data_IF_450301498816
#
_entry.id   IF_450301498816
#
_cell.length_a   1.000
_cell.length_b   1.000
_cell.length_c   1.000
_cell.angle_alpha   90.00
_cell.angle_beta   90.00
_cell.angle_gamma   90.00
#
_symmetry.space_group_name_H-M   'P 1'
#
loop_
_entity.id
_entity.type
_entity.pdbx_description
1 polymer ?
#
# COMPACT_ATOMS: atom_id res chain seq x y z
N UNK A 1 11.50 -1.26 -0.63
CA UNK A 1 12.96 -0.63 -0.14
C UNK A 1 12.80 -0.28 0.95
N UNK A 2 12.30 0.80 1.37
CA UNK A 2 12.36 1.29 2.94
C UNK A 2 12.20 0.60 3.82
N UNK A 3 13.02 0.71 5.35
CA UNK A 3 12.96 0.03 6.02
C UNK A 3 11.66 -0.56 7.10
N UNK A 4 10.81 0.70 6.98
CA UNK A 4 9.65 0.74 7.37
C UNK A 4 9.01 -0.60 7.35
N UNK A 5 9.11 -1.09 6.28
CA UNK A 5 8.25 -2.12 5.56
C UNK A 5 8.80 -3.57 6.31
N UNK A 6 9.98 -3.60 5.78
CA UNK A 6 10.68 -4.66 7.19
C UNK A 6 10.20 -4.95 8.13
N UNK A 7 10.35 -3.84 9.13
CA UNK A 7 9.71 -4.26 10.48
C UNK A 7 8.90 -4.18 10.81
N UNK A 8 7.17 -3.67 9.52
CA UNK A 8 5.69 -4.10 9.83
C UNK A 8 5.98 -5.63 9.64
N UNK A 9 6.24 -6.16 8.38
CA UNK A 9 6.47 -7.45 8.41
C UNK A 9 7.12 -8.52 8.91
N UNK A 10 8.32 -7.66 10.29
CA UNK A 10 9.17 -8.56 11.00
C UNK A 10 7.57 -8.79 12.62
N UNK A 11 7.46 -7.61 12.77
CA UNK A 11 6.31 -7.60 13.57
C UNK A 11 5.17 -8.73 13.15
N UNK A 12 4.66 -8.90 12.44
CA UNK A 12 3.58 -9.38 11.48
C UNK A 12 3.97 -10.62 11.89
N UNK A 13 5.34 -11.54 11.48
CA UNK A 13 5.93 -12.89 11.44
C UNK A 13 6.29 -13.44 12.82
N UNK A 14 6.30 -12.39 13.77
CA UNK A 14 6.69 -12.62 15.23
C UNK A 14 5.27 -12.86 16.03
N UNK A 15 4.20 -12.96 14.98
CA UNK A 15 3.06 -12.97 16.15
C UNK A 15 2.53 -11.50 17.00
N UNK A 16 3.33 -10.65 16.86
CA UNK A 16 2.91 -9.19 17.74
C UNK A 16 1.95 -8.96 17.66
N UNK A 17 0.79 -8.98 16.58
CA UNK A 17 -0.60 -8.22 16.84
C UNK A 17 -1.59 -10.00 16.65
N UNK A 18 -1.26 -10.84 17.21
CA UNK A 18 -1.88 -12.20 17.08
C UNK A 18 -2.16 -12.76 15.69
N UNK A 19 -3.72 -12.96 15.74
CA UNK A 19 -4.17 -13.31 14.21
C UNK A 19 -4.38 -12.24 13.41
N UNK A 20 -3.77 -12.13 12.25
CA UNK A 20 -4.14 -11.00 11.26
C UNK A 20 -5.47 -11.25 11.08
N UNK A 21 -6.60 -10.35 11.26
CA UNK A 21 -7.89 -10.26 10.61
C UNK A 21 -8.16 -9.00 9.60
N UNK A 22 -7.35 -7.97 9.37
CA UNK A 22 -7.82 -7.11 9.20
C UNK A 22 -6.63 -6.21 8.33
N UNK A 23 -6.70 -5.59 6.82
CA UNK A 23 -5.48 -4.39 6.56
C UNK A 23 -6.77 -3.51 6.05
N UNK A 24 -6.30 -2.31 6.13
CA UNK A 24 -6.93 -1.20 5.71
C UNK A 24 -5.63 -0.29 5.27
N UNK A 25 -5.65 0.30 4.18
CA UNK A 25 -4.58 1.43 3.51
C UNK A 25 -5.64 2.59 2.69
N UNK A 26 -4.61 3.75 2.96
CA UNK A 26 -5.51 5.05 2.30
C UNK A 26 -4.00 5.85 1.63
N UNK A 27 -4.42 6.17 0.21
CA UNK A 27 -3.68 6.97 -0.05
C UNK A 27 -4.07 7.92 -1.38
N UNK A 28 -4.21 9.27 -0.28
CA UNK A 28 -5.03 10.29 -1.10
C UNK A 28 -4.10 11.32 -1.22
N UNK A 29 -4.39 12.58 -2.23
CA UNK A 29 -3.69 13.99 -2.74
C UNK A 29 -4.94 14.46 -3.09
N UNK A 30 -4.61 16.07 -3.22
CA UNK A 30 -5.47 16.73 -4.00
C UNK A 30 -4.89 17.58 -5.33
N UNK A 31 -5.19 16.86 -6.52
CA UNK A 31 -4.91 17.39 -7.54
C UNK A 31 -5.84 18.37 -8.42
N UNK A 32 -5.06 19.52 -8.35
CA UNK A 32 -5.54 20.75 -9.27
C UNK A 32 -5.35 20.85 -9.96
N UNK A 33 -4.53 20.79 -10.94
CA UNK A 33 -4.55 20.94 -12.35
C UNK A 33 -4.69 19.86 -13.03
N UNK A 34 -5.55 19.97 -14.07
CA UNK A 34 -6.28 19.24 -15.00
C UNK A 34 -5.55 18.73 -16.11
N UNK A 35 -4.37 19.49 -16.40
CA UNK A 35 -3.62 19.03 -17.64
C UNK A 35 -2.72 18.06 -17.51
N UNK A 36 -2.50 17.85 -15.51
CA UNK A 36 -1.94 16.97 -15.73
C UNK A 36 -2.32 15.44 -16.17
N UNK A 37 -0.67 14.94 -16.53
CA UNK A 37 -1.14 13.25 -16.77
C UNK A 37 -1.98 12.36 -15.63
N UNK A 38 -2.35 12.13 -14.96
CA UNK A 38 -2.84 11.89 -14.41
C UNK A 38 -4.62 11.92 -14.04
N UNK A 39 -4.80 13.06 -14.92
CA UNK A 39 -6.31 13.62 -15.33
C UNK A 39 -6.53 12.99 -16.72
N UNK A 40 -5.73 12.36 -17.56
CA UNK A 40 -5.37 11.89 -19.03
C UNK A 40 -5.59 10.64 -19.08
N UNK A 41 -6.84 10.37 -19.86
CA UNK A 41 -6.91 9.04 -20.07
C UNK A 41 -5.92 8.06 -21.11
N UNK A 42 -5.72 8.83 -21.99
CA UNK A 42 -4.84 8.41 -22.81
C UNK A 42 -3.69 8.15 -22.90
N UNK A 43 -3.04 8.83 -21.62
CA UNK A 43 -1.76 8.87 -20.58
C UNK A 43 -2.12 7.52 -19.35
N UNK A 44 -2.87 6.89 -19.32
CA UNK A 44 -3.18 5.94 -18.22
C UNK A 44 -3.42 6.63 -17.36
N UNK A 45 -4.06 7.51 -17.57
CA UNK A 45 -4.35 8.20 -16.18
C UNK A 45 -5.20 7.62 -15.04
N UNK A 46 -5.74 8.02 -13.96
CA UNK A 46 -6.65 7.57 -12.51
C UNK A 46 -5.52 7.79 -11.29
N UNK A 47 -6.17 7.20 -10.39
CA UNK A 47 -5.93 7.11 -8.68
C UNK A 47 -5.94 5.63 -8.21
N UNK A 48 -6.24 4.55 -9.20
CA UNK A 48 -5.85 3.43 -9.47
C UNK A 48 -4.13 3.11 -9.84
N UNK A 49 -4.18 3.87 -10.56
CA UNK A 49 -2.90 3.44 -11.46
C UNK A 49 -1.63 4.09 -11.18
N UNK A 50 -2.06 5.40 -10.40
CA UNK A 50 -1.08 6.44 -9.84
C UNK A 50 -0.63 5.73 -8.44
N UNK A 51 -1.71 5.64 -7.62
CA UNK A 51 -1.53 5.33 -6.19
C UNK A 51 -1.92 4.24 -5.38
N UNK A 52 -2.81 3.14 -6.33
CA UNK A 52 -3.00 1.97 -6.06
C UNK A 52 -1.93 0.74 -5.91
N UNK A 53 -0.87 0.81 -6.60
CA UNK A 53 0.26 0.44 -6.61
C UNK A 53 0.89 0.18 -5.31
N UNK A 54 0.44 1.67 -4.79
CA UNK A 54 1.20 1.46 -3.01
C UNK A 54 0.25 0.91 -2.71
N UNK A 55 -1.25 1.19 -2.32
CA UNK A 55 -1.70 0.38 -1.22
C UNK A 55 -1.80 -0.96 -1.44
N UNK A 56 -2.06 -1.43 -2.44
CA UNK A 56 -2.30 -2.60 -2.95
C UNK A 56 -0.86 -3.81 -2.11
N UNK A 57 0.27 -3.32 -3.21
CA UNK A 57 1.67 -3.54 -2.89
C UNK A 57 2.32 -3.71 -1.85
N UNK A 58 2.01 -2.56 -0.89
CA UNK A 58 2.66 -2.48 0.80
C UNK A 58 1.32 -3.61 1.83
N UNK A 59 0.15 -4.12 1.29
CA UNK A 59 -1.06 -5.00 1.76
C UNK A 59 0.11 -6.26 1.58
N UNK A 60 0.17 -6.75 0.12
CA UNK A 60 0.97 -7.65 -0.44
C UNK A 60 2.36 -8.36 -0.10
N UNK A 61 3.34 -6.97 0.18
CA UNK A 61 4.39 -7.13 0.57
C UNK A 61 4.45 -8.00 2.26
N UNK A 62 4.00 -6.85 2.83
CA UNK A 62 3.77 -7.26 4.15
C UNK A 62 3.55 -8.52 4.94
N UNK A 63 2.11 -9.26 3.74
CA UNK A 63 1.64 -10.07 4.39
C UNK A 63 1.54 -11.38 3.77
N UNK A 64 2.64 -11.41 2.59
CA UNK A 64 2.69 -12.50 1.42
C UNK A 64 1.55 -12.58 1.21
N UNK A 65 0.35 -12.41 0.88
CA UNK A 65 -1.10 -12.44 0.66
C UNK A 65 -1.55 -12.37 -0.87
N UNK A 66 -2.43 -13.05 -1.38
CA UNK A 66 -3.18 -12.30 -2.42
C UNK A 66 -4.56 -12.45 -2.30
N UNK A 67 -4.94 -11.82 -3.07
CA UNK A 67 -6.53 -11.25 -3.19
C UNK A 67 -7.57 -12.54 -3.48
N UNK A 68 -8.05 -12.97 -3.25
CA UNK A 68 -9.11 -14.16 -3.55
C UNK A 68 -10.91 -14.06 -3.59
N UNK A 69 -10.85 -12.45 -3.20
CA UNK A 69 -12.35 -12.02 -3.57
C UNK A 69 -12.06 -10.20 -3.37
N UNK A 70 -12.66 -9.51 -4.35
CA UNK A 70 -12.60 -8.16 -4.54
C UNK A 70 -13.80 -7.33 -5.10
N UNK A 71 -14.27 -6.48 -4.55
CA UNK A 71 -15.13 -5.60 -4.39
C UNK A 71 -14.73 -4.01 -4.92
N UNK A 72 -15.74 -3.17 -5.68
CA UNK A 72 -14.79 -1.62 -5.58
C UNK A 72 -15.58 -0.71 -6.07
N UNK A 73 -15.87 0.32 -5.71
CA UNK A 73 -16.58 1.40 -5.96
C UNK A 73 -15.64 2.27 -6.78
N UNK A 74 -16.15 3.34 -8.02
CA UNK A 74 -15.18 4.10 -8.89
C UNK A 74 -15.99 5.53 -8.80
N UNK A 75 -15.24 6.33 -8.50
CA UNK A 75 -15.88 7.85 -9.39
C UNK A 75 -15.19 8.48 -10.56
N UNK A 76 -15.62 8.15 -11.37
CA UNK A 76 -14.82 8.82 -12.83
C UNK A 76 -15.20 9.76 -13.28
N UNK A 77 -13.82 10.71 -13.26
CA UNK A 77 -14.04 11.86 -14.26
C UNK A 77 -13.23 11.71 -15.60
N UNK A 78 -13.88 12.28 -16.21
CA UNK A 78 -13.05 12.84 -17.66
C UNK A 78 -12.30 11.11 -18.16
N UNK A 79 -12.89 10.17 -17.85
CA UNK A 79 -12.58 8.65 -18.02
C UNK A 79 -11.54 8.37 -17.14
N UNK A 80 -11.37 8.50 -16.33
CA UNK A 80 -9.92 8.05 -15.04
C UNK A 80 -10.73 8.19 -13.77
N UNK A 81 -10.67 7.26 -13.07
CA UNK A 81 -11.20 6.82 -11.54
C UNK A 81 -10.32 8.10 -10.77
N UNK A 82 -10.93 9.08 -10.40
CA UNK A 82 -10.23 10.12 -9.49
C UNK A 82 -10.93 9.88 -7.62
N UNK A 83 -11.23 8.82 -7.62
CA UNK A 83 -11.58 8.17 -6.41
C UNK A 83 -11.96 6.43 -6.87
N UNK A 84 -11.10 5.99 -5.52
CA UNK A 84 -11.59 4.06 -5.72
C UNK A 84 -11.56 3.89 -4.18
N UNK A 85 -12.79 3.10 -3.88
CA UNK A 85 -12.39 2.39 -2.64
C UNK A 85 -12.71 0.61 -3.10
N UNK A 86 -11.81 0.28 -2.51
CA UNK A 86 -11.40 -1.29 -2.82
C UNK A 86 -11.88 -1.99 -1.44
N UNK A 87 -12.87 -3.09 -1.38
CA UNK A 87 -13.34 -4.15 -0.35
C UNK A 87 -12.64 -5.34 -0.36
N UNK A 88 -11.95 -6.54 0.33
CA UNK A 88 -12.22 -7.40 -0.44
C UNK A 88 -11.73 -8.90 0.92
N UNK A 89 -11.53 -10.27 0.18
CA UNK A 89 -10.29 -10.84 1.25
C UNK A 89 -9.08 -11.42 0.31
N UNK A 90 -8.47 -11.39 1.44
CA UNK A 90 -6.84 -11.81 1.18
C UNK A 90 -6.52 -12.89 1.66
N UNK A 91 -5.56 -14.19 1.21
CA UNK A 91 -5.41 -15.54 1.56
C UNK A 91 -4.07 -15.01 1.31
N UNK A 92 -3.14 -16.09 2.63
CA UNK A 92 -1.66 -16.17 2.61
C UNK A 92 -1.25 -17.02 3.64
N UNK A 93 0.19 -16.91 4.09
CA UNK A 93 0.83 -17.42 5.27
C UNK A 93 -0.19 -17.08 6.18
N UNK A 94 -0.50 -16.17 7.04
CA UNK A 94 -1.17 -15.57 7.74
C UNK A 94 -2.70 -16.07 7.79
N UNK A 95 -3.44 -16.67 7.01
CA UNK A 95 -4.70 -17.00 6.94
C UNK A 95 -5.47 -16.53 6.29
N UNK A 96 -7.08 -15.61 6.18
CA UNK A 96 -7.84 -15.33 5.42
C UNK A 96 -7.87 -14.03 6.28
N UNK A 97 -7.67 -13.06 5.79
CA UNK A 97 -8.41 -11.66 6.34
C UNK A 97 -8.90 -9.99 5.46
N UNK A 98 -9.96 -9.65 5.64
CA UNK A 98 -10.46 -9.27 4.68
C UNK A 98 -9.06 -7.54 4.81
N UNK A 99 -9.55 -7.32 3.18
CA UNK A 99 -8.87 -6.09 3.28
C UNK A 99 -9.98 -4.60 2.85
N UNK A 100 -9.14 -3.47 3.06
CA UNK A 100 -9.68 -2.23 2.12
C UNK A 100 -8.49 -1.20 2.25
N UNK A 101 -9.11 -0.26 0.89
CA UNK A 101 -7.95 0.48 0.55
C UNK A 101 -8.81 1.12 0.18
N UNK A 102 -8.56 3.11 -0.20
CA UNK A 102 -8.95 4.12 -0.43
C UNK A 102 -8.03 5.15 -1.41
N UNK A 103 -8.28 5.15 -2.49
CA UNK A 103 -7.13 6.08 -3.37
C UNK A 103 -7.82 6.78 -4.05
N UNK A 104 -7.47 8.36 -3.56
CA UNK A 104 -7.99 9.79 -4.62
C UNK A 104 -7.25 10.58 -4.94
N UNK A 105 -7.53 11.37 -5.85
CA UNK A 105 -6.27 12.54 -6.58
C UNK A 105 -7.53 13.73 -6.36
N UNK A 106 -8.76 13.67 -5.43
CA UNK A 106 -9.77 14.80 -5.35
C UNK A 106 -9.67 15.39 -3.56
N UNK A 107 -9.15 14.36 -2.87
CA UNK A 107 -9.37 14.44 -0.93
C UNK A 107 -7.81 14.96 -0.57
N UNK A 108 -7.86 16.11 0.60
CA UNK A 108 -6.51 15.68 0.99
C UNK A 108 -5.61 14.96 1.21
N UNK A 109 -4.02 15.17 1.73
CA UNK A 109 -3.59 14.18 1.86
C UNK A 109 -3.42 13.09 2.65
N UNK A 110 -3.76 11.93 2.34
CA UNK A 110 -3.46 11.44 3.44
C UNK A 110 -2.46 9.56 3.21
N UNK A 111 -2.18 9.31 3.83
CA UNK A 111 -0.85 7.63 3.99
C UNK A 111 -1.30 7.26 5.32
N UNK A 112 -1.28 6.11 5.04
CA UNK A 112 -1.75 5.06 6.23
C UNK A 112 -1.94 3.36 5.61
N UNK A 113 -0.79 2.54 6.36
CA UNK A 113 -1.34 1.62 6.53
C UNK A 113 -1.52 0.61 7.91
N UNK A 114 -2.65 0.26 7.89
CA UNK A 114 -3.11 -0.79 9.47
C UNK A 114 -3.42 -2.00 8.86
N UNK A 115 -2.39 -2.85 9.95
CA UNK A 115 -2.27 -4.21 9.90
C UNK A 115 -3.13 -4.36 11.26
N UNK A 116 -4.66 -4.92 11.34
CA UNK A 116 -4.95 -5.35 12.44
C UNK A 116 -4.99 -6.46 12.74
N UNK A 117 -4.84 -7.02 14.18
CA UNK A 117 -5.29 -8.68 14.93
C UNK A 117 -5.92 -8.62 15.59
N UNK A 118 -6.23 -10.00 16.42
CA UNK A 118 -7.04 -10.09 17.30
C UNK A 118 -6.08 -9.67 18.75
N UNK A 119 -4.84 -9.20 19.17
CA UNK A 119 -4.26 -8.97 19.87
C UNK A 119 -3.46 -7.64 19.88
N UNK A 120 -3.13 -6.90 19.01
CA UNK A 120 -2.73 -5.57 18.58
C UNK A 120 -2.91 -5.02 17.06
N UNK A 121 -2.11 -3.94 16.89
CA UNK A 121 -2.25 -3.42 15.62
C UNK A 121 -0.64 -2.55 14.91
N UNK A 122 -0.25 -2.94 14.22
CA UNK A 122 0.56 -2.32 13.69
C UNK A 122 0.84 -0.97 12.54
N UNK A 123 0.67 0.11 12.85
CA UNK A 123 0.66 1.07 11.69
C UNK A 123 1.54 1.83 11.54
N UNK A 124 2.06 2.13 9.89
CA UNK A 124 2.19 2.29 9.02
C UNK A 124 2.08 3.98 8.49
N UNK A 125 2.98 4.73 9.56
CA UNK A 125 2.39 6.73 9.27
C UNK A 125 3.69 7.52 8.80
N UNK A 126 3.67 8.50 8.63
CA UNK A 126 4.21 9.65 8.70
C UNK A 126 4.89 9.66 6.98
N UNK A 127 3.59 9.40 6.40
CA UNK A 127 3.78 9.24 4.63
C UNK A 127 4.29 8.39 4.25
N UNK A 128 4.11 6.94 5.15
CA UNK A 128 4.58 5.91 4.56
C UNK A 128 5.05 5.28 2.85
N UNK A 129 4.58 6.22 1.62
CA UNK A 129 4.84 5.66 0.49
C UNK A 129 5.53 6.91 0.01
N UNK A 130 6.01 8.16 0.61
CA UNK A 130 6.41 9.17 0.51
C UNK A 130 8.02 9.51 1.51
N UNK A 131 8.41 8.49 1.99
CA UNK A 131 9.00 8.10 3.49
C UNK A 131 10.28 9.24 3.41
N UNK A 132 9.97 9.94 4.81
CA UNK A 132 11.27 11.03 4.67
C UNK A 132 11.30 12.10 3.83
N UNK A 133 10.29 12.44 2.88
CA UNK A 133 10.13 13.79 2.34
C UNK A 133 9.15 14.37 3.18
N UNK A 134 7.87 14.31 3.31
CA UNK A 134 7.08 15.32 4.02
C UNK A 134 6.86 15.17 5.53
N UNK A 135 7.51 14.03 6.23
CA UNK A 135 7.35 14.17 7.56
C UNK A 135 8.52 12.43 7.69
N UNK A 136 8.52 12.84 9.35
CA UNK A 136 9.92 11.45 9.08
C UNK A 136 8.71 9.84 9.14
N UNK A 137 9.13 9.28 8.71
CA UNK A 137 9.22 7.81 8.56
C UNK A 137 9.12 6.83 9.37
N UNK A 138 7.85 6.39 9.93
CA UNK A 138 7.63 5.92 11.28
C UNK A 138 6.25 4.44 11.22
N UNK A 139 7.13 3.74 12.21
CA UNK A 139 6.44 2.40 12.32
C UNK A 139 5.62 2.63 13.96
N UNK A 140 4.42 2.35 14.79
CA UNK A 140 3.95 1.87 15.36
C UNK A 140 3.20 0.16 15.85
N UNK A 141 3.82 0.11 16.88
CA UNK A 141 3.26 -1.46 17.72
C UNK A 141 2.25 -1.12 18.79
N UNK A 142 1.03 -1.30 18.29
CA UNK A 142 -0.21 -0.81 19.51
C UNK A 142 -0.61 -2.28 20.12
N UNK A 143 -0.27 -2.63 21.39
CA UNK A 143 -0.52 -4.19 22.13
C UNK A 143 -1.39 -3.51 23.33
N UNK A 144 -2.01 -4.76 23.72
CA UNK A 144 -2.95 -4.45 24.98
C UNK A 144 -2.51 -3.34 25.87
N UNK A 145 -2.86 -3.06 27.70
CA UNK A 145 -2.24 -2.75 28.35
C UNK A 145 -2.44 -1.27 27.44
N UNK A 146 -2.84 -0.53 26.95
CA UNK A 146 -1.98 0.85 25.87
C UNK A 146 -0.61 1.16 25.72
N UNK A 147 0.13 0.19 25.47
CA UNK A 147 1.44 -0.07 25.54
C UNK A 147 1.49 0.20 23.50
N UNK A 148 2.66 1.33 23.12
CA UNK A 148 2.48 1.48 22.11
C UNK A 148 4.18 1.50 21.85
N UNK A 149 5.18 0.72 20.61
CA UNK A 149 6.30 1.16 20.64
C UNK A 149 6.36 1.52 19.13
N UNK A 150 7.31 2.70 19.16
CA UNK A 150 6.93 3.59 17.72
C UNK A 150 9.19 3.28 17.36
N UNK A 151 8.92 2.96 16.29
CA UNK A 151 10.09 2.90 15.69
C UNK A 151 10.27 4.03 14.49
N UNK A 152 11.56 4.85 14.60
CA UNK A 152 11.63 5.85 13.38
C UNK A 152 12.78 5.65 12.45
N UNK A 153 12.60 5.98 11.26
CA UNK A 153 13.98 5.95 10.25
C UNK A 153 14.37 7.23 9.29
N UNK A 154 14.86 7.96 10.24
CA UNK A 154 15.27 9.43 9.84
C UNK A 154 16.21 9.69 8.64
N UNK A 155 16.78 8.87 8.64
CA UNK A 155 18.11 8.82 7.27
C UNK A 155 17.40 7.95 6.15
N UNK A 156 16.43 7.22 5.85
CA UNK A 156 16.48 6.29 5.12
C UNK A 156 16.09 6.42 3.31
N UNK A 157 16.28 6.55 2.52
CA UNK A 157 15.72 6.87 1.14
C UNK A 157 15.51 5.65 0.40
N UNK A 158 13.96 5.75 0.13
CA UNK A 158 13.73 3.96 -0.23
C UNK A 158 14.28 3.95 -2.29
N UNK A 159 14.41 4.96 -2.78
CA UNK A 159 14.65 5.44 -4.08
C UNK A 159 16.54 4.88 -3.74
N UNK A 160 17.04 5.79 -3.22
CA UNK A 160 18.46 5.03 -2.60
C UNK A 160 18.63 3.62 -2.54
N UNK A 161 17.70 2.95 -1.92
CA UNK A 161 18.49 1.92 -1.36
C UNK A 161 17.20 0.46 -2.63
N UNK A 162 16.55 1.10 -3.47
CA UNK A 162 16.33 0.53 -4.57
C UNK A 162 16.95 0.61 -5.26
N UNK A 163 18.07 1.33 -6.21
CA UNK A 163 19.20 1.49 -6.74
C UNK A 163 20.17 0.61 -6.55
N UNK A 164 20.63 0.69 -4.93
CA UNK A 164 21.23 0.08 -4.47
C UNK A 164 21.29 -1.45 -5.06
N UNK A 165 20.16 -1.84 -4.35
CA UNK A 165 19.47 -3.53 -4.15
C UNK A 165 19.29 -3.45 -5.82
N UNK A 166 19.24 -2.70 -6.74
CA UNK A 166 19.07 -3.22 -8.09
C UNK A 166 20.93 -3.51 -8.63
N UNK A 167 21.05 -2.69 -8.44
CA UNK A 167 22.67 -2.71 -8.74
C UNK A 167 23.61 -3.70 -8.28
N UNK A 168 23.15 -4.51 -6.94
CA UNK A 168 23.49 -5.54 -6.47
C UNK A 168 23.20 -7.02 -7.15
N UNK A 169 22.20 -7.08 -7.60
CA UNK A 169 21.28 -7.54 -8.05
C UNK A 169 21.87 -8.21 -9.71
N UNK A 170 22.50 -7.45 -10.12
CA UNK A 170 23.08 -7.12 -11.18
C UNK A 170 24.65 -7.73 -11.25
N UNK A 171 25.35 -7.10 -10.51
CA UNK A 171 27.01 -7.31 -9.96
C UNK A 171 27.02 -8.20 -9.41
N UNK A 172 26.10 -9.15 -8.16
CA UNK A 172 26.49 -9.71 -7.33
C UNK A 172 25.83 -11.51 -7.61
N UNK A 173 24.81 -11.34 -8.53
CA UNK A 173 23.66 -11.80 -8.42
C UNK A 173 22.90 -12.71 -7.60
N UNK A 174 22.67 -11.43 -6.73
CA UNK A 174 21.72 -11.63 -5.36
C UNK A 174 20.01 -11.51 -5.75
N UNK A 175 19.39 -11.89 -5.19
CA UNK A 175 18.19 -11.98 -5.57
C UNK A 175 17.41 -10.31 -5.14
N UNK A 176 16.86 -9.91 -6.40
CA UNK A 176 16.24 -8.49 -6.06
C UNK A 176 15.04 -8.53 -5.21
N UNK A 177 15.39 -8.27 -4.15
CA UNK A 177 14.26 -8.23 -2.72
C UNK A 177 12.31 -7.51 -3.39
N UNK A 178 12.39 -7.27 -4.64
CA UNK A 178 11.26 -7.46 -5.72
C UNK A 178 11.02 -7.42 -6.80
N UNK A 179 10.90 -9.15 -6.75
CA UNK A 179 10.79 -9.98 -8.17
C UNK A 179 9.70 -9.45 -9.24
N UNK A 180 9.88 -10.00 -10.42
CA UNK A 180 9.22 -9.01 -11.43
C UNK A 180 7.62 -9.99 -11.04
N UNK A 181 7.51 -11.03 -10.47
CA UNK A 181 6.36 -11.62 -10.39
C UNK A 181 5.65 -10.94 -9.08
N UNK A 182 5.85 -10.59 -8.23
CA UNK A 182 5.60 -9.64 -7.32
C UNK A 182 4.89 -8.66 -7.76
N UNK A 183 5.27 -7.78 -8.71
CA UNK A 183 4.99 -6.47 -9.81
C UNK A 183 4.10 -7.22 -9.91
N UNK A 184 4.00 -8.03 -10.78
CA UNK A 184 2.92 -8.68 -12.02
C UNK A 184 1.68 -9.15 -10.91
N UNK A 185 2.10 -9.42 -9.97
CA UNK A 185 0.57 -9.52 -9.29
C UNK A 185 0.27 -8.71 -8.75
N UNK A 186 0.71 -7.36 -8.04
CA UNK A 186 0.05 -6.11 -8.14
C UNK A 186 -0.55 -5.39 -9.26
N UNK A 187 -0.05 -5.53 -10.27
CA UNK A 187 -0.97 -5.17 -11.33
C UNK A 187 -1.98 -5.84 -11.60
N UNK A 188 -2.21 -7.47 -11.62
CA UNK A 188 -2.92 -8.13 -11.83
C UNK A 188 -4.40 -7.57 -10.77
N UNK A 189 -4.01 -7.39 -9.45
CA UNK A 189 -5.14 -6.46 -8.49
C UNK A 189 -5.49 -5.63 -8.75
N UNK A 190 -5.19 -4.52 -9.55
CA UNK A 190 -5.75 -3.39 -10.33
C UNK A 190 -6.23 -3.71 -11.06
N UNK A 191 -6.32 -4.60 -12.28
CA UNK A 191 -6.51 -4.83 -13.49
C UNK A 191 -8.09 -5.66 -12.97
N UNK A 192 -7.97 -6.44 -11.70
CA UNK A 192 -9.61 -7.23 -11.19
C UNK A 192 -10.28 -6.08 -10.66
N UNK A 193 -9.47 -4.85 -10.10
CA UNK A 193 -10.44 -3.77 -9.41
C UNK A 193 -11.05 -3.40 -10.59
N UNK A 194 -10.50 -2.99 -11.35
CA UNK A 194 -11.23 -2.18 -12.55
C UNK A 194 -12.71 -2.98 -13.26
N UNK A 195 -12.42 -4.32 -13.01
CA UNK A 195 -13.19 -5.03 -13.79
C UNK A 195 -14.61 -5.78 -12.87
N UNK A 196 -13.97 -5.59 -11.67
CA UNK A 196 -15.25 -5.69 -10.74
C UNK A 196 -15.94 -4.09 -9.59
N UNK A 197 -15.27 -3.32 -10.61
CA UNK A 197 -15.47 -1.82 -10.01
C UNK A 197 -17.28 -1.30 -10.74
N UNK A 198 -17.40 -1.27 -9.86
CA UNK A 198 -18.78 -0.17 -10.27
C UNK A 198 -19.08 1.11 -9.99
N UNK A 199 -19.12 1.92 -10.84
CA UNK A 199 -19.03 3.27 -10.92
C UNK A 199 -20.32 4.07 -10.06
N UNK A 200 -20.08 5.02 -9.26
CA UNK A 200 -20.50 5.77 -8.70
C UNK A 200 -20.72 7.34 -8.55
N UNK A 201 -21.71 8.07 -8.31
CA UNK A 201 -22.14 9.44 -8.36
C UNK A 201 -21.55 10.07 -6.79
N UNK A 202 -20.84 11.01 -6.76
CA UNK A 202 -21.66 11.71 -5.36
C UNK A 202 -22.51 13.08 -5.52
#
# INVERSE_FOLDING_TARGET
HHPQWQRAKAWLEAGEIGTLRHVDAAFTFHLTDLENIRNRPDAGGGSLRDIGVYTFGSARFVTASEPVDLSARLILENGVDTFAQVAGIMEGPHGRFTYGSMTSMRLYNRQVVTFQGDKGMIRVEGGPFNANVNDMAEVELHQNGNRVITERFPTANHYVLQVEAFGRSIREGVAYPCPLEFVKGTQAMMDTVYNVGVEISL
#
